data_IF_261459256455
#
_entry.id   IF_261459256455
#
_cell.length_a   1.000
_cell.length_b   1.000
_cell.length_c   1.000
_cell.angle_alpha   90.00
_cell.angle_beta   90.00
_cell.angle_gamma   90.00
#
_symmetry.space_group_name_H-M   'P 1'
#
loop_
_entity.id
_entity.type
_entity.pdbx_description
1 polymer ?
#
# COMPACT_ATOMS: atom_id res chain seq x y z
N UNK A 1 -79.04 2.97 36.49
CA UNK A 1 -77.66 1.85 36.27
C UNK A 1 -77.34 2.25 34.93
N UNK A 2 -76.27 2.88 35.18
CA UNK A 2 -75.49 3.31 33.74
C UNK A 2 -74.37 1.80 32.95
N UNK A 3 -74.75 1.25 32.10
CA UNK A 3 -73.36 0.82 31.29
C UNK A 3 -72.50 1.22 30.70
N UNK A 4 -71.73 1.36 30.88
CA UNK A 4 -70.24 1.84 30.01
C UNK A 4 -70.49 1.39 28.26
N UNK A 5 -70.03 2.44 27.66
CA UNK A 5 -69.78 1.71 26.07
C UNK A 5 -68.38 2.47 25.99
N UNK A 6 -67.43 1.17 26.01
CA UNK A 6 -66.05 1.28 25.75
C UNK A 6 -65.74 1.80 24.04
N UNK A 7 -64.92 2.92 23.48
CA UNK A 7 -64.65 3.23 22.44
C UNK A 7 -63.12 3.22 22.02
N UNK A 8 -62.99 1.41 21.08
CA UNK A 8 -61.81 1.28 21.10
C UNK A 8 -61.27 1.68 19.59
N UNK A 9 -60.20 3.02 20.43
CA UNK A 9 -59.38 3.67 19.26
C UNK A 9 -58.09 2.74 18.33
N UNK A 10 -58.13 2.62 17.61
CA UNK A 10 -57.25 1.62 16.90
C UNK A 10 -55.61 2.43 16.55
N UNK A 11 -54.64 2.22 17.42
CA UNK A 11 -53.56 2.78 17.24
C UNK A 11 -53.04 2.12 15.85
N UNK A 12 -52.59 2.66 15.17
CA UNK A 12 -52.01 2.98 13.86
C UNK A 12 -50.10 3.18 14.23
N UNK A 13 -49.50 1.85 14.65
CA UNK A 13 -47.80 1.74 14.82
C UNK A 13 -46.94 2.38 13.68
N UNK A 14 -46.76 3.06 13.25
CA UNK A 14 -45.59 3.37 12.13
C UNK A 14 -44.43 2.57 12.17
N UNK A 15 -44.22 1.54 11.44
CA UNK A 15 -43.19 0.66 11.01
C UNK A 15 -41.57 1.53 11.40
N UNK A 16 -41.05 1.66 12.12
CA UNK A 16 -39.05 2.23 11.50
C UNK A 16 -38.87 1.97 10.94
N UNK A 17 -38.38 1.84 9.97
CA UNK A 17 -37.63 1.79 8.94
C UNK A 17 -36.14 1.89 9.16
N UNK A 18 -35.58 0.97 9.89
CA UNK A 18 -33.84 0.98 9.76
C UNK A 18 -33.13 1.21 8.61
N UNK A 19 -32.76 2.16 8.12
CA UNK A 19 -32.09 2.51 6.54
C UNK A 19 -30.43 1.98 7.41
N UNK A 20 -30.05 0.36 7.31
CA UNK A 20 -28.92 0.45 7.28
C UNK A 20 -28.56 1.07 6.52
N UNK A 21 -27.38 2.02 6.99
CA UNK A 21 -26.26 3.06 5.74
C UNK A 21 -25.17 1.95 5.36
N UNK A 22 -25.36 1.49 4.38
CA UNK A 22 -24.28 1.07 3.53
C UNK A 22 -23.14 1.81 3.71
N UNK A 23 -22.21 1.57 4.28
CA UNK A 23 -20.86 2.11 3.97
C UNK A 23 -20.30 1.44 2.86
N UNK A 24 -20.76 2.10 1.86
CA UNK A 24 -20.15 2.14 0.33
C UNK A 24 -18.56 2.19 0.34
N UNK A 25 -17.83 1.33 0.73
CA UNK A 25 -16.21 1.53 0.80
C UNK A 25 -16.32 1.68 -1.17
N UNK A 26 -16.28 3.01 -1.49
CA UNK A 26 -15.32 2.83 -3.14
C UNK A 26 -14.56 2.68 -3.25
N UNK A 27 -14.34 1.88 -4.97
CA UNK A 27 -12.87 1.36 -4.61
C UNK A 27 -11.49 2.67 -4.67
N UNK A 28 -10.68 2.63 -3.69
CA UNK A 28 -9.48 3.74 -3.51
C UNK A 28 -8.80 3.46 -5.04
N UNK A 29 -9.25 4.73 -5.26
CA UNK A 29 -7.74 4.94 -6.91
C UNK A 29 -7.05 4.50 -6.73
N UNK A 30 -6.46 3.75 -8.14
CA UNK A 30 -4.90 3.15 -7.51
C UNK A 30 -4.16 4.08 -7.79
N UNK A 31 -3.00 3.59 -6.57
CA UNK A 31 -1.95 4.73 -6.34
C UNK A 31 -0.80 4.93 -7.22
N UNK A 32 -0.05 6.05 -7.27
CA UNK A 32 0.99 5.95 -8.21
C UNK A 32 1.91 7.25 -7.86
N UNK A 33 3.26 7.14 -8.21
CA UNK A 33 4.05 7.66 -8.05
C UNK A 33 5.09 7.92 -9.49
N UNK A 34 5.89 9.10 -9.32
CA UNK A 34 7.15 9.17 -10.19
C UNK A 34 7.85 9.63 -10.25
N UNK A 35 8.97 9.19 -11.07
CA UNK A 35 10.89 9.64 -11.11
C UNK A 35 11.00 9.71 -12.32
N UNK A 36 11.79 10.62 -12.51
CA UNK A 36 12.16 11.26 -13.68
C UNK A 36 11.00 11.54 -15.04
N UNK A 37 10.05 11.71 -14.44
CA UNK A 37 8.83 12.02 -15.56
C UNK A 37 8.20 10.65 -15.86
N UNK A 38 8.78 9.44 -15.41
CA UNK A 38 7.83 8.28 -15.79
C UNK A 38 7.00 8.08 -14.32
N UNK A 39 5.78 7.55 -14.85
CA UNK A 39 4.42 7.25 -14.04
C UNK A 39 4.94 5.49 -13.72
N UNK A 40 4.45 5.29 -12.15
CA UNK A 40 4.34 3.66 -11.78
C UNK A 40 3.33 3.98 -11.06
N UNK A 41 2.54 2.81 -11.70
CA UNK A 41 1.25 2.16 -11.05
C UNK A 41 1.54 1.19 -9.62
N UNK A 42 1.37 1.42 -8.36
CA UNK A 42 2.06 0.91 -7.40
C UNK A 42 1.21 0.39 -6.38
N UNK A 43 1.15 -0.77 -5.54
CA UNK A 43 1.15 -1.72 -4.65
C UNK A 43 1.72 -0.90 -3.52
N UNK A 44 1.03 -0.98 -2.19
CA UNK A 44 1.54 -0.63 -1.11
C UNK A 44 1.38 -1.39 -0.05
N UNK A 45 2.76 -1.71 0.28
CA UNK A 45 3.00 -2.45 1.66
C UNK A 45 3.66 -1.51 3.21
N UNK A 46 2.32 -1.21 3.39
CA UNK A 46 2.35 -0.49 4.99
C UNK A 46 2.54 -0.73 6.07
N UNK A 47 1.72 -2.16 6.36
CA UNK A 47 1.66 -2.92 7.08
C UNK A 47 2.78 -4.22 7.20
N UNK A 48 3.27 -4.61 8.53
CA UNK A 48 4.15 -5.75 8.68
C UNK A 48 3.94 -6.76 7.52
N UNK A 49 2.91 -7.32 7.63
CA UNK A 49 2.21 -8.47 6.83
C UNK A 49 2.28 -8.30 5.52
N UNK A 50 1.64 -6.94 4.74
CA UNK A 50 2.46 -6.65 3.76
C UNK A 50 3.86 -6.42 3.22
N UNK A 51 4.79 -6.75 4.20
CA UNK A 51 5.94 -5.64 3.45
C UNK A 51 6.71 -7.37 3.95
N UNK A 52 5.80 -8.09 4.68
CA UNK A 52 7.06 -9.42 4.94
C UNK A 52 6.41 -10.24 3.77
N UNK A 53 5.37 -10.21 3.14
CA UNK A 53 4.67 -10.74 1.87
C UNK A 53 5.73 -10.57 0.77
N UNK A 54 5.52 -9.24 0.78
CA UNK A 54 6.15 -8.09 -0.80
C UNK A 54 5.11 -8.96 -2.27
N UNK A 55 6.76 -9.18 -3.28
CA UNK A 55 5.93 -9.55 -4.67
C UNK A 55 5.98 -11.34 -4.40
N UNK A 56 5.99 -11.74 -3.40
CA UNK A 56 6.31 -13.54 -3.14
C UNK A 56 5.11 -14.06 -4.32
N UNK A 57 5.56 -15.54 -4.65
CA UNK A 57 4.46 -16.19 -5.22
C UNK A 57 3.76 -15.29 -6.55
N UNK A 58 4.31 -14.41 -6.75
CA UNK A 58 3.32 -14.03 -8.19
C UNK A 58 4.25 -14.33 -9.50
N UNK A 59 3.48 -15.07 -10.18
CA UNK A 59 4.02 -15.42 -11.90
C UNK A 59 4.19 -14.10 -12.81
N UNK A 60 4.00 -12.82 -12.63
CA UNK A 60 4.22 -11.91 -13.22
C UNK A 60 4.12 -10.24 -12.83
N UNK A 61 4.65 -9.60 -13.07
CA UNK A 61 4.20 -7.87 -12.64
C UNK A 61 4.53 -7.11 -14.30
N UNK A 62 3.42 -6.29 -14.41
CA UNK A 62 3.34 -5.65 -15.67
C UNK A 62 4.43 -4.26 -16.06
N UNK A 63 4.43 -3.79 -16.67
CA UNK A 63 5.58 -3.08 -17.18
C UNK A 63 5.08 -1.78 -16.53
N UNK A 64 5.92 -0.73 -16.06
CA UNK A 64 5.60 0.64 -15.02
C UNK A 64 4.52 -0.07 -13.69
N UNK A 65 4.62 -0.74 -13.17
CA UNK A 65 4.01 -1.77 -11.95
C UNK A 65 5.31 -2.12 -11.29
N UNK A 66 4.71 -1.53 -9.73
CA UNK A 66 5.85 -1.83 -8.50
C UNK A 66 5.25 -1.94 -7.22
N UNK A 67 5.64 -2.29 -6.10
CA UNK A 67 5.32 -2.43 -4.59
C UNK A 67 6.27 -1.11 -3.93
N UNK A 68 5.44 -0.37 -3.14
CA UNK A 68 6.27 0.70 -2.43
C UNK A 68 6.14 0.15 -1.26
N UNK A 69 7.12 0.09 -0.43
CA UNK A 69 6.94 -0.84 0.76
C UNK A 69 7.49 0.62 1.79
N UNK A 70 6.37 0.52 2.84
CA UNK A 70 6.23 2.21 3.48
C UNK A 70 6.67 1.63 4.94
N UNK A 71 7.76 2.51 5.89
CA UNK A 71 8.38 1.85 6.96
C UNK A 71 8.33 2.73 7.89
N UNK A 72 7.56 2.61 9.16
CA UNK A 72 7.49 3.49 10.52
C UNK A 72 8.33 4.22 11.24
N UNK A 73 9.70 4.22 10.38
CA UNK A 73 10.84 5.03 10.78
C UNK A 73 12.08 4.81 9.85
N UNK A 74 12.84 5.38 10.30
CA UNK A 74 14.24 5.97 9.45
C UNK A 74 15.12 5.08 10.11
N UNK A 75 15.51 4.20 9.40
CA UNK A 75 16.50 3.14 9.43
C UNK A 75 17.12 1.96 8.51
N UNK A 76 18.52 1.75 8.21
CA UNK A 76 18.66 1.00 7.50
C UNK A 76 17.94 -0.30 6.77
N UNK A 77 17.63 -0.24 5.57
CA UNK A 77 16.31 -1.72 5.29
C UNK A 77 17.12 -2.72 5.00
N UNK A 78 17.04 -4.02 4.65
CA UNK A 78 17.45 -5.09 4.14
C UNK A 78 16.39 -5.97 3.21
N UNK A 79 16.59 -6.76 2.12
CA UNK A 79 15.48 -7.48 1.55
C UNK A 79 16.14 -8.54 0.79
N UNK A 80 15.10 -9.52 0.53
CA UNK A 80 15.65 -10.65 -0.02
C UNK A 80 14.59 -10.70 -1.02
N UNK A 81 14.73 -12.30 -2.09
CA UNK A 81 13.85 -12.57 -2.64
C UNK A 81 13.59 -14.16 -2.96
N UNK A 82 13.26 -14.40 -1.38
CA UNK A 82 12.59 -15.76 -0.46
C UNK A 82 11.23 -15.94 -1.60
N UNK A 83 11.19 -16.90 -2.35
CA UNK A 83 9.86 -16.61 -2.97
C UNK A 83 9.16 -16.21 -4.10
N UNK A 84 10.29 -15.58 -4.27
CA UNK A 84 9.74 -14.08 -5.19
C UNK A 84 10.39 -14.68 -6.49
N UNK A 85 9.35 -14.84 -7.55
CA UNK A 85 9.38 -15.77 -8.65
C UNK A 85 9.49 -14.80 -9.80
N UNK A 86 9.17 -13.65 -9.79
CA UNK A 86 9.90 -12.36 -10.45
C UNK A 86 11.38 -11.77 -10.44
N UNK A 87 12.14 -11.06 -11.69
CA UNK A 87 13.62 -10.90 -11.20
C UNK A 87 12.90 -9.54 -11.13
N UNK A 88 13.45 -8.82 -9.90
CA UNK A 88 13.30 -7.21 -9.57
C UNK A 88 14.46 -6.42 -9.21
N UNK A 89 14.10 -5.40 -9.88
CA UNK A 89 14.83 -4.13 -8.94
C UNK A 89 14.60 -3.14 -8.07
N UNK A 90 15.53 -2.92 -6.97
CA UNK A 90 15.03 -2.08 -5.75
C UNK A 90 15.63 -0.92 -6.22
N UNK A 91 14.93 0.11 -5.26
CA UNK A 91 15.30 1.25 -4.76
C UNK A 91 15.04 1.02 -3.71
N UNK A 92 16.18 2.02 -2.65
CA UNK A 92 16.10 2.47 -1.46
C UNK A 92 15.79 4.10 -1.44
N UNK A 93 14.42 4.15 -0.65
CA UNK A 93 14.47 6.14 -0.24
C UNK A 93 14.47 6.69 0.91
N UNK A 94 14.96 7.40 1.04
CA UNK A 94 14.83 8.05 2.23
C UNK A 94 13.67 8.91 2.89
N UNK A 95 13.99 10.04 4.09
CA UNK A 95 12.68 10.07 4.41
C UNK A 95 12.47 11.31 3.32
N UNK A 96 13.24 12.40 2.63
CA UNK A 96 12.96 13.64 1.99
C UNK A 96 13.47 12.83 0.68
N UNK A 97 12.74 11.61 0.36
CA UNK A 97 12.16 11.08 -0.84
C UNK A 97 13.52 10.85 -2.27
N UNK A 98 14.76 10.91 -1.62
CA UNK A 98 15.90 10.95 -2.33
C UNK A 98 15.70 9.41 -2.59
N UNK A 99 16.44 8.65 -3.65
CA UNK A 99 17.35 7.37 -3.98
C UNK A 99 18.12 7.33 -3.18
N UNK A 100 18.56 6.50 -2.26
CA UNK A 100 19.93 6.00 -1.21
C UNK A 100 20.77 5.22 -1.93
N UNK A 101 19.76 4.15 -2.55
CA UNK A 101 20.71 3.05 -2.88
C UNK A 101 19.56 2.00 -4.13
N UNK A 102 20.51 1.47 -5.49
CA UNK A 102 19.49 0.77 -6.24
C UNK A 102 20.49 -0.51 -6.12
N UNK A 103 19.44 -1.61 -6.44
CA UNK A 103 20.34 -2.89 -6.50
C UNK A 103 18.93 -4.11 -7.84
N UNK A 104 19.75 -4.81 -7.91
CA UNK A 104 19.36 -5.88 -9.01
C UNK A 104 19.23 -7.25 -8.40
N UNK A 105 17.80 -8.05 -7.91
CA UNK A 105 17.72 -9.27 -7.28
C UNK A 105 17.32 -10.18 -8.23
N UNK A 106 17.75 -11.12 -8.02
CA UNK A 106 17.07 -12.38 -8.22
C UNK A 106 16.71 -13.41 -7.61
N UNK A 107 15.79 -14.10 -8.44
CA UNK A 107 14.77 -14.90 -8.04
C UNK A 107 14.94 -15.72 -6.84
N UNK A 108 14.34 -15.82 -6.47
CA UNK A 108 14.25 -16.84 -5.01
C UNK A 108 15.46 -17.03 -4.33
N UNK A 109 16.95 -16.07 -4.38
CA UNK A 109 17.22 -16.02 -3.83
C UNK A 109 17.38 -15.22 -2.26
N UNK A 110 18.15 -16.02 -1.28
CA UNK A 110 18.31 -15.24 0.12
C UNK A 110 19.49 -14.56 0.46
N UNK A 111 20.00 -13.95 -0.99
CA UNK A 111 21.16 -13.09 -0.82
C UNK A 111 20.01 -11.78 -0.65
N UNK A 112 20.56 -11.18 0.47
CA UNK A 112 20.37 -10.09 1.60
C UNK A 112 20.82 -8.79 0.77
N UNK A 113 19.84 -7.84 0.25
CA UNK A 113 20.18 -6.18 -0.37
C UNK A 113 20.22 -5.53 0.42
N UNK A 114 21.02 -4.60 0.71
CA UNK A 114 20.99 -3.27 2.04
C UNK A 114 21.02 -2.07 1.75
N UNK A 115 20.15 -1.41 1.99
CA UNK A 115 19.94 0.49 1.45
C UNK A 115 21.41 1.18 2.01
N UNK A 116 22.17 0.46 2.89
CA UNK A 116 23.03 0.81 3.58
C UNK A 116 23.74 2.17 4.20
N UNK A 117 22.18 2.66 4.18
CA UNK A 117 21.87 4.21 4.97
C UNK A 117 20.20 4.05 4.95
N UNK A 118 20.08 5.11 6.01
CA UNK A 118 18.42 4.98 6.56
C UNK A 118 17.56 5.46 5.20
N UNK A 119 16.45 4.78 5.57
CA UNK A 119 15.59 4.24 4.15
C UNK A 119 14.19 4.34 4.67
N UNK A 120 13.45 4.81 4.65
CA UNK A 120 11.87 5.51 5.16
C UNK A 120 10.98 4.26 3.91
N UNK A 121 11.17 4.44 2.55
CA UNK A 121 10.39 3.13 2.00
C UNK A 121 11.60 2.60 1.00
N UNK A 122 10.88 1.56 0.16
CA UNK A 122 11.51 1.17 -0.55
C UNK A 122 10.08 0.81 -1.92
N UNK A 123 11.34 0.44 -3.10
CA UNK A 123 10.06 0.42 -3.78
C UNK A 123 10.95 -0.66 -5.53
N UNK A 124 10.32 -2.36 -5.22
CA UNK A 124 10.60 -2.64 -5.86
C UNK A 124 9.80 -2.71 -7.65
N UNK A 125 11.01 -2.59 -8.36
CA UNK A 125 10.08 -2.37 -9.91
C UNK A 125 10.73 -4.28 -10.77
N UNK A 126 10.25 -4.43 -11.78
CA UNK A 126 10.44 -5.23 -12.48
C UNK A 126 12.13 -5.31 -12.91
N UNK A 127 12.82 -6.04 -13.01
CA UNK A 127 14.31 -6.20 -13.47
C UNK A 127 14.82 -5.12 -14.28
N UNK A 128 15.97 -4.73 -14.37
CA UNK A 128 16.87 -2.96 -14.83
C UNK A 128 15.53 -1.83 -15.38
N UNK A 129 14.07 -2.10 -14.80
CA UNK A 129 13.27 -0.69 -14.94
C UNK A 129 13.85 0.42 -14.18
N UNK A 130 14.96 0.63 -13.43
CA UNK A 130 15.53 1.92 -13.09
C UNK A 130 16.93 2.14 -13.97
N UNK A 131 17.58 1.08 -14.26
CA UNK A 131 18.68 1.39 -15.18
C UNK A 131 18.14 1.92 -16.43
N UNK A 132 17.37 1.39 -16.85
CA UNK A 132 16.63 1.34 -18.39
C UNK A 132 16.00 3.13 -18.54
N UNK A 133 16.08 3.50 -17.74
CA UNK A 133 15.34 4.74 -17.61
C UNK A 133 16.06 6.13 -17.21
N UNK A 134 17.22 5.52 -16.82
CA UNK A 134 18.22 6.43 -16.69
C UNK A 134 18.05 6.89 -15.14
N UNK A 135 17.37 6.42 -14.31
CA UNK A 135 17.06 6.78 -12.96
C UNK A 135 19.03 5.93 -11.90
N UNK A 136 18.80 7.08 -11.04
CA UNK A 136 20.24 6.86 -10.13
C UNK A 136 20.14 7.40 -8.80
N UNK A 137 20.79 6.95 -7.88
CA UNK A 137 21.09 7.65 -6.58
C UNK A 137 20.89 8.92 -6.34
N UNK A 138 20.37 9.49 -5.76
CA UNK A 138 19.72 11.12 -5.66
C UNK A 138 18.67 11.49 -6.47
N UNK A 139 18.13 10.79 -7.34
CA UNK A 139 17.00 10.94 -7.71
C UNK A 139 15.61 11.13 -6.89
N UNK A 140 14.72 12.14 -7.14
CA UNK A 140 13.18 11.66 -6.14
C UNK A 140 12.16 10.79 -6.93
N UNK A 141 11.48 10.49 -5.83
CA UNK A 141 10.30 9.97 -6.04
C UNK A 141 9.03 10.98 -5.82
N UNK A 142 8.31 11.39 -6.41
CA UNK A 142 7.44 11.86 -6.55
C UNK A 142 5.80 11.10 -6.08
N UNK A 143 4.97 11.46 -5.24
CA UNK A 143 3.61 11.31 -5.30
C UNK A 143 2.77 11.71 -6.38
N UNK A 144 1.82 10.96 -6.89
CA UNK A 144 1.26 11.64 -8.28
C UNK A 144 0.23 11.45 -7.51
N UNK A 145 -0.56 10.27 -6.81
CA UNK A 145 -1.86 9.91 -6.66
C UNK A 145 -2.18 8.72 -5.70
N UNK A 146 -2.40 9.04 -3.87
CA UNK A 146 -2.73 10.40 -3.45
C UNK A 146 -1.18 11.55 -3.84
N UNK A 147 -1.42 12.68 -3.90
CA UNK A 147 -0.40 13.90 -3.56
C UNK A 147 0.79 13.53 -2.52
N UNK A 148 0.58 12.91 -1.62
CA UNK A 148 1.41 12.46 -0.65
C UNK A 148 2.15 10.80 -0.64
N UNK A 149 2.72 10.51 -0.04
CA UNK A 149 3.57 9.33 -0.29
C UNK A 149 2.42 8.74 1.13
N UNK A 150 2.46 7.69 0.95
CA UNK A 150 1.62 6.51 2.43
C UNK A 150 2.43 6.84 3.92
N UNK A 151 2.23 6.86 4.84
CA UNK A 151 2.37 6.52 6.14
C UNK A 151 1.81 4.97 6.10
N UNK A 152 3.13 4.41 7.34
CA UNK A 152 2.89 2.80 7.39
C UNK A 152 1.38 2.97 8.13
N UNK A 153 0.90 1.86 8.62
CA UNK A 153 -0.27 1.46 9.13
C UNK A 153 -0.25 0.52 10.49
N UNK A 154 -0.21 0.95 11.85
CA UNK A 154 0.03 -0.32 12.47
C UNK A 154 -0.72 -1.19 12.76
N UNK A 155 -0.42 -2.25 12.45
CA UNK A 155 -1.03 -3.52 12.69
C UNK A 155 -2.54 -4.18 13.94
N UNK A 156 -1.33 -3.01 15.02
CA UNK A 156 -2.31 -3.06 16.19
C UNK A 156 -3.96 -2.31 16.65
N UNK A 157 -3.59 -1.04 15.88
CA UNK A 157 -4.97 -0.42 15.16
C UNK A 157 -6.42 -0.71 14.28
N UNK A 158 -6.36 -1.94 14.28
CA UNK A 158 -7.72 -2.62 14.50
C UNK A 158 -8.66 -2.36 15.33
N UNK A 159 -9.37 -1.09 15.63
CA UNK A 159 -10.09 -1.00 16.53
C UNK A 159 -11.32 -1.64 15.94
N UNK A 160 -11.66 -2.45 16.88
CA UNK A 160 -13.68 -3.03 16.49
C UNK A 160 -14.60 -1.84 16.19
N UNK A 161 -14.65 -1.87 15.28
CA UNK A 161 -16.15 -1.10 14.81
C UNK A 161 -16.95 -2.09 13.65
#
# INVERSE_FOLDING_TARGET
MFLAGCTILAGFLPASQSAAARVSASPAAPASVRINHHPITIEIADTDSLRAEGLMHRPALPPDHGMLFVFPDNQPRCFWMKNTLIPLSIAFIDAQRRIVALDEMQPLSEETHCSGSAARYALEMNKDWFHSRGVRVGDIIEAVQPPALPVARDEGSATLQ
#
